data_IF_328620961312
#
_entry.id   IF_328620961312
#
_cell.length_a   1.000
_cell.length_b   1.000
_cell.length_c   1.000
_cell.angle_alpha   90.00
_cell.angle_beta   90.00
_cell.angle_gamma   90.00
#
_symmetry.space_group_name_H-M   'P 1'
#
loop_
_entity.id
_entity.type
_entity.pdbx_description
1 polymer ?
#
# COMPACT_ATOMS: atom_id res chain seq x y z
N UNK A 1 21.94 -12.22 2.51
CA UNK A 1 21.23 -11.02 2.94
C UNK A 1 20.98 -10.04 2.15
N UNK A 2 19.76 -10.03 1.17
CA UNK A 2 19.33 -8.81 0.63
C UNK A 2 19.16 -8.00 0.94
N UNK A 3 20.12 -7.11 1.05
CA UNK A 3 20.09 -5.60 1.87
C UNK A 3 19.14 -4.45 1.34
N UNK A 4 18.70 -4.38 2.44
CA UNK A 4 16.95 -3.14 2.30
C UNK A 4 17.90 -2.28 1.61
N UNK A 5 17.56 -1.74 0.64
CA UNK A 5 17.41 -0.53 -0.81
C UNK A 5 16.67 0.38 -0.32
N UNK A 6 17.55 1.45 0.49
CA UNK A 6 16.88 2.94 1.27
C UNK A 6 17.14 3.85 0.19
N UNK A 7 16.13 4.29 0.18
CA UNK A 7 15.91 5.59 -1.43
C UNK A 7 15.59 6.86 -0.55
N UNK A 8 16.80 7.51 -0.76
CA UNK A 8 16.32 9.82 -0.24
C UNK A 8 15.48 9.54 -1.17
N UNK A 9 14.67 10.89 -1.26
CA UNK A 9 13.20 11.71 -2.28
C UNK A 9 13.35 12.61 -1.92
N UNK A 10 13.71 13.41 -2.71
CA UNK A 10 13.82 14.90 -2.31
C UNK A 10 11.78 15.60 -2.93
N UNK A 11 11.43 16.64 -1.93
CA UNK A 11 10.40 17.49 -2.19
C UNK A 11 10.32 17.08 -3.87
N UNK A 12 9.04 17.49 -4.24
CA UNK A 12 7.97 17.70 -5.42
C UNK A 12 8.62 16.18 -6.18
N UNK A 13 9.42 15.30 -5.81
CA UNK A 13 9.61 14.27 -6.61
C UNK A 13 8.89 13.08 -6.60
N UNK A 14 8.23 12.90 -7.72
CA UNK A 14 7.46 11.75 -7.89
C UNK A 14 8.36 10.23 -7.52
N UNK A 15 8.02 9.55 -7.01
CA UNK A 15 7.83 7.80 -7.13
C UNK A 15 8.03 7.31 -8.14
N UNK A 16 6.54 7.51 -9.29
CA UNK A 16 5.91 6.90 -9.71
C UNK A 16 4.51 7.57 -10.35
N UNK A 17 4.77 7.38 -11.49
CA UNK A 17 3.20 8.28 -11.82
C UNK A 17 1.98 6.78 -12.29
N UNK A 18 0.90 7.59 -12.32
CA UNK A 18 -0.56 6.88 -12.62
C UNK A 18 -0.40 6.35 -14.11
N UNK A 19 -0.48 4.81 -13.81
CA UNK A 19 -0.78 4.45 -15.46
C UNK A 19 0.94 3.39 -15.71
N UNK A 20 1.83 3.76 -15.22
CA UNK A 20 3.31 2.99 -15.30
C UNK A 20 2.98 1.33 -14.52
N UNK A 21 3.95 0.59 -15.12
CA UNK A 21 3.64 -0.69 -14.62
C UNK A 21 4.59 -0.59 -13.37
N UNK A 22 3.92 -1.46 -12.19
CA UNK A 22 4.74 -1.09 -10.88
C UNK A 22 5.56 -2.59 -10.98
N UNK A 23 6.85 -1.70 -10.37
CA UNK A 23 8.00 -3.03 -10.61
C UNK A 23 8.37 -2.97 -9.07
N UNK A 24 8.09 -2.66 -8.13
CA UNK A 24 8.25 -2.15 -6.40
C UNK A 24 6.85 -1.64 -5.91
N UNK A 25 7.16 -2.08 -4.12
CA UNK A 25 6.53 -1.36 -3.32
C UNK A 25 7.09 -0.62 -2.47
N UNK A 26 6.57 0.27 -1.91
CA UNK A 26 7.82 1.30 -0.57
C UNK A 26 6.84 1.15 0.77
N UNK A 27 8.05 0.95 1.45
CA UNK A 27 7.73 1.20 2.47
C UNK A 27 8.29 3.02 3.16
N UNK A 28 7.39 3.43 3.75
CA UNK A 28 7.95 5.19 4.29
C UNK A 28 8.72 4.91 5.77
N UNK A 29 10.19 5.11 5.41
CA UNK A 29 10.99 5.19 6.64
C UNK A 29 10.84 6.59 7.33
N UNK A 30 10.66 7.25 6.92
CA UNK A 30 10.50 9.23 7.60
C UNK A 30 9.61 9.94 6.17
N UNK A 31 9.42 10.99 6.43
CA UNK A 31 8.56 12.34 5.76
C UNK A 31 6.99 11.69 5.39
N UNK A 32 6.69 12.61 4.31
CA UNK A 32 5.68 12.10 3.95
C UNK A 32 5.33 12.54 2.20
N UNK A 33 4.28 11.59 2.01
CA UNK A 33 4.08 11.57 0.15
C UNK A 33 2.01 12.42 0.38
N UNK A 34 1.88 12.79 -0.68
CA UNK A 34 0.82 12.70 -1.36
C UNK A 34 0.41 11.93 -2.77
N UNK A 35 -1.02 11.75 -3.06
CA UNK A 35 -1.72 10.59 -3.73
C UNK A 35 -2.03 11.54 -4.53
N UNK A 36 -1.50 11.31 -5.95
CA UNK A 36 -2.55 12.20 -7.09
C UNK A 36 -3.34 11.05 -7.79
N UNK A 37 -4.30 11.38 -8.20
CA UNK A 37 -5.34 10.63 -9.36
C UNK A 37 -5.69 12.05 -10.30
N UNK A 38 -5.30 11.68 -11.87
CA UNK A 38 -5.80 12.84 -12.62
C UNK A 38 -5.04 13.91 -12.48
N UNK A 39 -4.04 14.77 -11.77
CA UNK A 39 -3.21 15.74 -11.38
C UNK A 39 -3.77 16.09 -9.81
N UNK A 40 -4.96 15.09 -9.10
CA UNK A 40 -5.86 15.82 -7.66
C UNK A 40 -5.27 15.32 -6.97
N UNK A 41 -4.72 15.81 -5.56
CA UNK A 41 -4.33 15.32 -4.52
C UNK A 41 -5.57 14.46 -4.06
N UNK A 42 -5.70 13.59 -3.35
CA UNK A 42 -6.32 12.27 -3.34
C UNK A 42 -6.42 12.38 -1.76
N UNK A 43 -5.20 12.29 -1.17
CA UNK A 43 -5.07 12.05 0.33
C UNK A 43 -3.14 12.08 0.31
N UNK A 44 -2.90 11.65 1.34
CA UNK A 44 -1.54 11.62 2.25
C UNK A 44 -1.15 10.17 2.98
N UNK A 45 0.26 10.11 2.52
CA UNK A 45 0.87 8.81 3.04
C UNK A 45 1.94 9.38 4.18
N UNK A 46 2.41 8.71 5.45
CA UNK A 46 2.96 8.93 6.88
C UNK A 46 3.64 7.75 6.75
N UNK A 47 4.88 8.07 7.17
CA UNK A 47 5.59 7.30 8.12
C UNK A 47 4.88 5.67 8.63
N UNK A 48 5.81 4.53 8.05
CA UNK A 48 5.16 3.34 8.24
C UNK A 48 4.51 2.77 7.17
N UNK A 49 3.89 3.66 6.46
CA UNK A 49 3.08 3.21 5.60
C UNK A 49 3.60 2.47 4.49
N UNK A 50 3.34 1.52 3.86
CA UNK A 50 3.28 0.91 2.25
C UNK A 50 2.76 1.66 0.86
N UNK A 51 2.91 1.83 0.27
CA UNK A 51 2.82 2.47 -0.67
C UNK A 51 3.29 1.53 -2.13
N UNK A 52 2.20 1.95 -3.21
CA UNK A 52 2.22 0.66 -4.79
C UNK A 52 1.94 -0.05 -4.60
N UNK A 53 1.68 -1.13 -3.43
CA UNK A 53 1.68 -2.53 -3.47
C UNK A 53 -0.08 -3.00 -4.31
N UNK A 54 -0.34 -2.05 -4.62
CA UNK A 54 -1.83 -2.19 -4.85
C UNK A 54 -1.43 -2.87 -6.31
N UNK A 55 -0.32 -2.01 -7.15
CA UNK A 55 -0.27 -2.63 -8.90
C UNK A 55 0.48 -3.86 -8.48
N UNK A 56 1.09 -4.32 -7.24
CA UNK A 56 2.11 -5.92 -7.58
C UNK A 56 0.83 -6.80 -7.02
N UNK A 57 0.00 -6.39 -6.33
CA UNK A 57 -1.13 -7.20 -5.88
C UNK A 57 -2.02 -7.89 -6.79
N UNK A 58 -2.41 -6.35 -7.70
CA UNK A 58 -3.29 -6.96 -8.92
C UNK A 58 -2.92 -7.38 -10.06
N UNK A 59 -1.43 -6.79 -10.36
CA UNK A 59 -0.64 -6.86 -11.53
C UNK A 59 -1.24 -6.19 -12.34
N UNK A 60 -1.73 -4.94 -12.08
CA UNK A 60 -2.50 -3.89 -12.68
C UNK A 60 -1.56 -2.51 -12.76
N UNK A 61 -1.34 -1.96 -13.66
CA UNK A 61 -0.95 -0.28 -13.74
C UNK A 61 -0.96 0.38 -12.34
N UNK A 62 -0.05 1.28 -12.08
CA UNK A 62 -0.58 2.72 -10.50
C UNK A 62 -1.53 3.29 -11.08
N UNK A 63 -2.61 3.33 -9.92
CA UNK A 63 -3.82 3.91 -10.18
C UNK A 63 -3.53 5.68 -9.83
N UNK A 64 -2.68 5.35 -8.86
CA UNK A 64 -2.46 7.09 -8.85
C UNK A 64 -1.27 7.34 -8.77
N UNK A 65 -1.00 8.58 -8.74
CA UNK A 65 1.32 9.17 -9.12
C UNK A 65 1.15 9.24 -7.60
N UNK A 66 2.10 9.27 -7.17
CA UNK A 66 2.89 9.54 -5.70
C UNK A 66 4.21 10.42 -5.66
N UNK A 67 4.08 11.40 -4.72
CA UNK A 67 5.45 11.86 -5.01
C UNK A 67 5.63 12.64 -3.36
N UNK A 68 6.74 13.15 -3.10
CA UNK A 68 7.21 14.05 -1.71
C UNK A 68 6.80 15.24 -1.37
N UNK A 69 5.94 15.45 -0.29
CA UNK A 69 6.36 16.56 0.20
C UNK A 69 7.07 17.28 0.87
N UNK A 70 7.67 16.80 1.66
CA UNK A 70 9.54 16.85 2.41
C UNK A 70 10.44 15.73 2.17
N UNK A 71 11.70 16.28 2.74
CA UNK A 71 12.71 15.43 1.80
C UNK A 71 12.29 13.99 3.26
N UNK A 72 12.17 12.78 2.43
CA UNK A 72 11.44 11.57 2.34
C UNK A 72 12.81 10.26 2.73
N UNK A 73 12.41 9.26 3.39
CA UNK A 73 13.12 8.16 2.77
C UNK A 73 11.96 6.71 3.26
N UNK A 74 12.59 6.28 1.94
CA UNK A 74 11.56 4.78 1.35
C UNK A 74 12.56 3.67 1.38
N UNK A 75 11.89 2.65 1.71
CA UNK A 75 12.28 1.39 1.68
C UNK A 75 11.79 0.75 0.35
N UNK A 76 12.70 0.07 -0.67
CA UNK A 76 11.94 -0.46 -1.58
C UNK A 76 11.25 -2.01 -1.64
N UNK A 77 10.50 -2.01 -1.59
CA UNK A 77 10.05 -4.23 -1.33
C UNK A 77 9.34 -4.70 -2.38
N UNK A 78 10.44 -5.59 -3.11
CA UNK A 78 10.50 -6.23 -4.41
C UNK A 78 9.16 -6.60 -4.54
N UNK A 79 8.98 -7.28 -5.65
CA UNK A 79 7.41 -7.92 -5.92
C UNK A 79 7.64 -9.28 -5.34
N UNK A 80 9.22 -10.30 -4.91
CA UNK A 80 8.71 -11.57 -4.73
C UNK A 80 9.39 -11.30 -2.95
N UNK A 81 9.44 -10.51 -2.61
CA UNK A 81 9.62 -10.03 -1.12
C UNK A 81 8.52 -9.56 -0.44
N UNK A 82 7.08 -8.82 -1.19
CA UNK A 82 5.72 -8.59 -1.06
C UNK A 82 5.05 -10.31 -1.07
N UNK A 83 5.20 -10.72 -1.86
CA UNK A 83 4.77 -11.92 -2.15
C UNK A 83 4.75 -13.13 -1.12
N UNK A 84 6.29 -13.35 -0.96
CA UNK A 84 6.41 -14.31 0.07
C UNK A 84 5.91 -13.60 1.78
N UNK A 85 5.30 -12.53 1.86
CA UNK A 85 5.15 -11.71 3.03
C UNK A 85 3.36 -11.78 3.01
N UNK A 86 2.62 -11.75 1.49
CA UNK A 86 1.66 -12.09 1.46
C UNK A 86 1.24 -14.34 1.54
N UNK A 87 1.68 -14.55 1.41
CA UNK A 87 1.90 -15.87 1.25
C UNK A 87 1.91 -17.19 2.73
N UNK A 88 3.02 -15.79 4.06
CA UNK A 88 3.37 -15.82 5.08
C UNK A 88 1.82 -15.74 5.41
N UNK A 89 0.42 -15.79 5.33
CA UNK A 89 -0.81 -15.34 5.93
C UNK A 89 -1.46 -16.39 6.12
N UNK A 90 -2.46 -16.46 6.92
CA UNK A 90 -3.44 -17.32 6.92
C UNK A 90 -4.14 -17.60 5.16
N UNK A 91 -4.70 -17.98 4.46
CA UNK A 91 -5.48 -18.01 3.42
C UNK A 91 -6.26 -17.21 3.63
N UNK A 92 -7.70 -16.96 4.71
CA UNK A 92 -8.43 -16.30 4.68
C UNK A 92 -7.99 -14.84 4.64
N UNK A 93 -6.99 -14.67 5.22
CA UNK A 93 -6.32 -13.03 5.63
C UNK A 93 -5.67 -12.91 4.44
N UNK A 94 -5.38 -13.56 3.68
CA UNK A 94 -4.34 -13.40 2.14
C UNK A 94 -6.10 -12.97 1.32
N UNK A 95 -6.98 -13.83 1.43
CA UNK A 95 -8.53 -13.60 0.24
C UNK A 95 -9.00 -11.92 0.86
N UNK A 96 -9.08 -11.52 2.08
CA UNK A 96 -9.21 -10.12 2.72
C UNK A 96 -8.60 -9.27 2.03
N UNK A 97 -7.70 -9.51 1.88
CA UNK A 97 -6.09 -8.36 1.52
C UNK A 97 -6.63 -8.21 0.06
N UNK A 98 -6.66 -9.39 -0.91
CA UNK A 98 -7.16 -9.09 -1.99
C UNK A 98 -7.70 -8.24 -2.30
N UNK A 99 -9.43 -8.97 -1.62
CA UNK A 99 -10.73 -7.84 -1.92
C UNK A 99 -10.70 -6.84 -1.01
N UNK A 100 -10.00 -5.93 -0.29
CA UNK A 100 -9.85 -5.09 0.12
C UNK A 100 -9.20 -4.15 -1.28
N UNK A 101 -7.81 -4.97 -1.41
CA UNK A 101 -6.78 -4.23 -2.46
C UNK A 101 -8.03 -3.74 -3.92
N UNK A 102 -9.23 -4.71 -4.26
CA UNK A 102 -9.98 -4.71 -5.85
C UNK A 102 -10.52 -3.87 -5.10
N UNK A 103 -11.47 -3.14 -4.05
CA UNK A 103 -12.32 -2.53 -3.88
C UNK A 103 -11.69 -1.28 -4.28
N UNK A 104 -10.51 -0.98 -3.16
CA UNK A 104 -9.73 0.05 -3.48
C UNK A 104 -9.14 0.79 -4.93
N UNK A 105 -8.66 -0.36 -5.81
CA UNK A 105 -8.38 -0.51 -7.08
C UNK A 105 -9.61 0.91 -8.35
N UNK A 106 -11.14 -0.13 -7.06
CA UNK A 106 -12.75 0.82 -7.87
C UNK A 106 -12.86 2.23 -8.03
N UNK A 107 -12.80 2.93 -9.25
CA UNK A 107 -12.95 4.03 -9.30
C UNK A 107 -14.22 5.11 -8.56
N UNK A 108 -15.32 3.62 -8.18
CA UNK A 108 -16.14 4.02 -7.44
C UNK A 108 -17.27 2.82 -6.80
N UNK A 109 -17.80 3.57 -6.20
CA UNK A 109 -18.77 2.40 -5.32
C UNK A 109 -18.23 0.96 -4.60
N UNK A 110 -17.24 1.80 -3.92
CA UNK A 110 -16.52 0.91 -3.04
C UNK A 110 -17.32 0.00 -1.64
N UNK A 111 -16.94 -1.43 -1.75
CA UNK A 111 -17.59 -2.05 -0.62
C UNK A 111 -17.00 -2.79 0.53
N UNK A 112 -16.97 -2.19 2.02
CA UNK A 112 -16.20 -2.76 2.44
C UNK A 112 -15.99 -4.23 2.79
N UNK A 113 -15.31 -5.67 2.55
CA UNK A 113 -15.66 -6.62 2.31
C UNK A 113 -15.50 -7.40 4.33
N UNK A 114 -15.02 -6.25 4.91
CA UNK A 114 -15.60 -6.90 6.33
C UNK A 114 -14.93 -6.00 7.19
N UNK A 115 -15.66 -5.67 8.64
CA UNK A 115 -15.61 -4.64 9.75
C UNK A 115 -14.45 -4.68 9.94
N UNK A 116 -13.81 -3.90 10.60
CA UNK A 116 -12.80 -3.52 11.48
C UNK A 116 -12.50 -4.97 12.62
N UNK A 117 -14.06 -5.08 13.05
CA UNK A 117 -13.60 -5.51 14.39
C UNK A 117 -13.21 -7.44 14.16
N UNK A 118 -14.08 -7.38 12.78
CA UNK A 118 -13.61 -9.17 12.27
C UNK A 118 -12.40 -9.38 11.78
N UNK A 119 -11.77 -7.93 11.40
CA UNK A 119 -10.08 -8.24 10.70
C UNK A 119 -9.78 -8.21 11.90
N UNK A 120 -10.15 -7.39 13.02
CA UNK A 120 -8.65 -7.74 14.24
C UNK A 120 -9.04 -9.41 14.85
N UNK A 121 -10.29 -10.24 14.24
CA UNK A 121 -10.30 -11.76 14.83
C UNK A 121 -8.79 -12.41 14.21
N UNK A 122 -9.38 -12.00 12.64
CA UNK A 122 -8.55 -12.80 11.71
C UNK A 122 -7.25 -12.38 11.94
N UNK A 123 -6.69 -11.20 12.19
CA UNK A 123 -5.53 -11.25 12.60
C UNK A 123 -4.79 -11.41 13.90
N UNK A 124 -5.17 -12.18 14.90
CA UNK A 124 -5.22 -13.19 15.92
C UNK A 124 -4.12 -13.68 15.36
N UNK A 125 -2.66 -14.37 16.17
CA UNK A 125 -1.73 -15.12 15.56
C UNK A 125 -0.92 -14.73 13.90
N UNK A 126 -1.49 -13.69 13.63
CA UNK A 126 -0.62 -13.31 12.37
C UNK A 126 0.78 -12.69 12.24
N UNK A 127 1.62 -12.90 11.39
CA UNK A 127 2.55 -11.84 11.49
C UNK A 127 2.28 -10.35 11.40
N UNK A 128 3.04 -9.74 12.61
CA UNK A 128 2.90 -7.89 12.61
C UNK A 128 2.72 -7.72 11.59
N UNK A 129 3.55 -7.96 10.14
CA UNK A 129 4.09 -6.75 9.24
C UNK A 129 2.92 -6.66 8.41
N UNK A 130 2.33 -8.19 8.04
CA UNK A 130 1.08 -8.57 6.91
C UNK A 130 -0.34 -7.80 7.79
N UNK A 131 -0.53 -8.16 9.40
CA UNK A 131 -1.65 -7.26 10.02
C UNK A 131 -1.43 -5.69 9.97
N UNK A 132 -0.06 -5.05 9.95
CA UNK A 132 -0.05 -3.55 9.60
C UNK A 132 -0.13 -3.47 7.85
N UNK A 133 -0.33 -4.17 7.03
CA UNK A 133 -0.55 -3.86 5.78
C UNK A 133 -1.86 -4.34 5.65
N UNK A 134 -3.01 -5.10 6.40
CA UNK A 134 -4.02 -5.00 6.57
C UNK A 134 -4.94 -4.17 6.77
N UNK A 135 -4.25 -3.55 8.13
CA UNK A 135 -5.01 -2.70 8.98
C UNK A 135 -5.18 -1.55 8.06
N UNK A 136 -3.91 -1.21 7.17
CA UNK A 136 -3.43 -0.14 6.24
C UNK A 136 -4.44 0.38 5.18
N UNK A 137 -4.49 -1.19 4.47
CA UNK A 137 -5.36 -1.31 3.40
C UNK A 137 -7.26 -1.28 3.71
N UNK A 138 -7.63 -1.76 4.74
CA UNK A 138 -8.89 -1.08 5.47
C UNK A 138 -9.04 0.13 5.75
N UNK A 139 -8.23 0.65 6.61
CA UNK A 139 -8.25 2.27 6.86
C UNK A 139 -8.15 3.08 5.24
N UNK A 140 -7.86 2.70 4.99
CA UNK A 140 -7.86 3.13 3.64
C UNK A 140 -9.40 3.69 2.62
N UNK A 141 -9.01 1.97 3.01
CA UNK A 141 -10.66 2.03 2.22
C UNK A 141 -11.84 2.33 2.97
N UNK A 142 -11.94 1.95 3.96
CA UNK A 142 -12.71 2.31 5.13
C UNK A 142 -13.39 4.13 4.95
N UNK A 143 -12.09 5.01 5.04
CA UNK A 143 -12.13 6.37 5.59
C UNK A 143 -12.22 6.76 3.81
N UNK A 144 -11.93 6.33 3.04
CA UNK A 144 -11.84 6.62 1.65
C UNK A 144 -10.37 7.86 1.17
N UNK A 145 -9.68 7.33 2.35
CA UNK A 145 -8.53 7.71 2.19
C UNK A 145 -7.13 7.40 1.33
N UNK A 146 -6.63 8.36 0.47
CA UNK A 146 -5.87 7.01 -0.11
C UNK A 146 -4.41 8.00 -0.05
#
# INVERSE_FOLDING_TARGET
>A
MSMLNKIRVLPDQYIFNQGETGEAAYLIASGSFIVEIDQKNIGKLSEGEIFGELSLILGEPRKASVKAVVPSEIVEIKPAALKELLLSSSLDLHKIIKQISKELAKPSNHELPISLEELKLLLKDQPTVISSLALQLHHRLSGMIF
#
